data_IF_271596714244
#
_entry.id   IF_271596714244
#
_cell.length_a   1.000
_cell.length_b   1.000
_cell.length_c   1.000
_cell.angle_alpha   90.00
_cell.angle_beta   90.00
_cell.angle_gamma   90.00
#
_symmetry.space_group_name_H-M   'P 1'
#
loop_
_entity.id
_entity.type
_entity.pdbx_description
1 polymer ?
#
# COMPACT_ATOMS: atom_id res chain seq x y z
N UNK A 1 12.72 16.99 8.08
CA UNK A 1 11.32 15.72 8.62
C UNK A 1 11.92 14.64 7.78
N UNK A 2 12.31 13.60 7.83
CA UNK A 2 11.98 12.65 6.93
C UNK A 2 11.24 11.91 7.18
N UNK A 3 9.82 11.98 6.22
CA UNK A 3 8.63 10.77 6.32
C UNK A 3 9.21 9.69 5.83
N UNK A 4 9.28 8.48 6.16
CA UNK A 4 9.62 7.18 6.15
C UNK A 4 8.00 6.09 5.94
N UNK A 5 8.19 6.49 4.48
CA UNK A 5 6.81 5.77 3.74
C UNK A 5 7.46 5.02 2.54
N UNK A 6 6.29 4.06 3.01
CA UNK A 6 6.76 2.45 2.37
C UNK A 6 5.58 2.28 1.44
N UNK A 7 5.63 2.21 -0.01
CA UNK A 7 4.35 1.08 -0.33
C UNK A 7 4.70 0.20 -0.98
N UNK A 8 3.54 -0.26 -0.83
CA UNK A 8 3.53 -2.44 -1.05
C UNK A 8 2.60 -2.47 -1.92
N UNK A 9 3.32 -3.22 -3.55
CA UNK A 9 2.22 -3.39 -4.26
C UNK A 9 2.35 -4.67 -4.76
N UNK A 10 1.02 -5.47 -4.54
CA UNK A 10 0.80 -7.05 -4.48
C UNK A 10 0.28 -7.03 -6.17
N UNK A 11 0.54 -8.17 -6.98
CA UNK A 11 0.06 -7.49 -8.18
C UNK A 11 -1.42 -8.22 -8.16
N UNK A 12 -2.21 -7.93 -8.98
CA UNK A 12 -3.33 -8.33 -9.54
C UNK A 12 -4.42 -8.18 -7.64
N UNK A 13 -3.95 -7.43 -6.75
CA UNK A 13 -4.66 -7.60 -5.59
C UNK A 13 -4.71 -6.12 -5.00
N UNK A 14 -3.79 -5.41 -4.23
CA UNK A 14 -4.13 -4.42 -3.84
C UNK A 14 -2.73 -3.54 -3.44
N UNK A 15 -2.44 -2.02 -4.01
CA UNK A 15 -1.77 -1.13 -3.21
C UNK A 15 -1.91 -0.89 -2.20
N UNK A 16 -0.75 -0.49 -1.53
CA UNK A 16 -1.06 -0.18 0.05
C UNK A 16 -0.13 0.52 0.45
N UNK A 17 -0.07 1.97 1.10
CA UNK A 17 1.77 2.27 1.95
C UNK A 17 1.73 2.82 3.27
N UNK A 18 2.42 2.60 3.92
CA UNK A 18 2.93 2.85 5.54
C UNK A 18 4.05 3.84 5.71
N UNK A 19 3.11 4.61 6.28
CA UNK A 19 4.11 5.52 6.79
C UNK A 19 4.67 4.81 8.62
N UNK A 20 5.94 4.63 8.64
CA UNK A 20 6.39 4.34 10.31
C UNK A 20 6.69 5.45 10.76
N UNK A 21 6.43 6.96 10.48
CA UNK A 21 6.40 7.80 11.11
C UNK A 21 5.40 7.99 12.51
N UNK A 22 4.21 8.14 11.41
CA UNK A 22 2.57 8.27 12.33
C UNK A 22 1.90 6.90 12.36
N UNK A 23 2.21 5.76 11.89
CA UNK A 23 1.54 4.00 11.85
C UNK A 23 0.87 4.55 10.91
N UNK A 24 0.89 5.37 9.80
CA UNK A 24 -1.11 5.03 9.12
C UNK A 24 -0.63 4.21 7.78
N UNK A 25 -1.79 3.53 7.63
CA UNK A 25 -1.66 2.82 6.60
C UNK A 25 -2.26 3.08 5.33
N UNK A 26 -2.80 3.74 4.24
CA UNK A 26 -2.93 4.00 3.57
C UNK A 26 -3.66 2.73 2.41
N UNK A 27 -4.76 2.58 2.22
CA UNK A 27 -5.69 1.11 1.41
C UNK A 27 -6.01 1.58 0.30
N UNK A 28 -6.12 1.00 -0.33
CA UNK A 28 -7.10 1.33 -1.44
C UNK A 28 -7.86 0.23 -2.37
N UNK A 29 -9.11 -0.18 -1.78
CA UNK A 29 -9.93 -1.06 -1.85
C UNK A 29 -10.70 -0.84 -3.15
N UNK A 30 -10.24 -1.85 -4.17
CA UNK A 30 -10.91 -1.82 -5.14
C UNK A 30 -11.12 -1.20 -6.38
N UNK A 31 -10.07 -0.52 -6.20
CA UNK A 31 -9.85 0.83 -6.69
C UNK A 31 -9.10 0.85 -8.33
N UNK A 32 -9.26 0.43 -9.29
CA UNK A 32 -8.50 0.13 -10.94
C UNK A 32 -7.37 1.03 -10.48
N UNK A 33 -6.05 0.96 -10.64
CA UNK A 33 -4.77 1.78 -10.89
C UNK A 33 -5.07 3.30 -11.55
N UNK A 34 -5.85 3.27 -12.73
CA UNK A 34 -6.03 4.45 -13.71
C UNK A 34 -6.85 5.41 -12.61
N UNK A 35 -7.87 5.15 -12.03
CA UNK A 35 -8.78 6.29 -10.84
C UNK A 35 -8.50 6.14 -9.36
N UNK A 36 -7.04 6.64 -9.53
CA UNK A 36 -6.66 7.34 -7.75
C UNK A 36 -7.33 8.77 -7.64
N UNK A 37 -8.20 8.95 -6.92
CA UNK A 37 -7.93 10.41 -6.09
C UNK A 37 -7.74 9.61 -4.03
N UNK A 38 -6.78 10.60 -3.94
CA UNK A 38 -6.43 10.71 -2.73
C UNK A 38 -7.17 10.69 -1.28
N UNK A 39 -8.46 11.14 -1.77
CA UNK A 39 -9.75 11.25 -1.41
C UNK A 39 -10.62 9.91 -0.82
N UNK A 40 -10.30 9.25 -1.51
CA UNK A 40 -10.96 7.49 -1.33
C UNK A 40 -10.04 6.22 -0.87
N UNK A 41 -8.68 7.34 -0.23
CA UNK A 41 -7.86 6.31 0.08
C UNK A 41 -8.38 6.37 1.70
N UNK A 42 -8.39 4.52 1.92
CA UNK A 42 -8.66 4.21 3.52
C UNK A 42 -7.43 4.62 4.22
N UNK A 43 -7.75 5.38 5.19
CA UNK A 43 -6.36 5.68 6.21
C UNK A 43 -6.74 5.01 7.45
N UNK A 44 -6.10 3.81 8.00
CA UNK A 44 -5.62 2.93 9.05
C UNK A 44 -4.72 3.25 10.01
N UNK A 45 -4.87 3.69 11.32
CA UNK A 45 -3.66 3.94 12.31
C UNK A 45 -3.20 2.98 13.45
N UNK A 46 -2.19 2.32 12.96
CA UNK A 46 -0.96 1.78 14.00
C UNK A 46 -0.62 2.13 14.90
N UNK A 47 -0.17 1.40 15.71
CA UNK A 47 1.14 1.71 16.72
C UNK A 47 2.48 1.35 15.48
N UNK A 48 2.88 2.68 15.37
CA UNK A 48 4.49 1.93 14.96
C UNK A 48 5.21 0.61 15.45
N UNK A 49 4.88 0.62 16.45
CA UNK A 49 5.38 -0.41 16.96
C UNK A 49 4.74 -2.05 16.77
N UNK A 50 3.94 -1.87 16.00
CA UNK A 50 2.63 -3.06 16.10
C UNK A 50 2.99 -3.51 14.29
N UNK A 51 3.71 -2.21 13.47
CA UNK A 51 3.68 -2.25 11.91
C UNK A 51 4.44 -3.44 11.56
N UNK A 52 3.94 -4.73 12.16
CA UNK A 52 5.13 -5.88 11.20
C UNK A 52 4.07 -6.27 10.44
N UNK A 53 4.78 -7.44 9.63
CA UNK A 53 3.98 -8.15 8.54
C UNK A 53 2.84 -9.00 8.28
N UNK A 54 2.41 -9.22 9.77
CA UNK A 54 1.42 -10.20 10.22
C UNK A 54 0.45 -9.19 10.35
N UNK A 55 0.66 -8.08 11.01
CA UNK A 55 -0.44 -6.70 11.31
C UNK A 55 -0.73 -5.91 9.87
N UNK A 56 0.33 -5.95 9.10
CA UNK A 56 0.07 -5.34 7.80
C UNK A 56 -1.27 -6.25 6.97
N UNK A 57 -0.49 -7.30 6.66
CA UNK A 57 -1.36 -8.33 6.38
C UNK A 57 -2.35 -8.69 6.74
N UNK A 58 -3.09 -8.62 7.96
CA UNK A 58 -4.58 -8.68 8.57
C UNK A 58 -5.16 -7.54 7.92
N UNK A 59 -4.43 -6.45 8.66
CA UNK A 59 -5.34 -5.15 8.48
C UNK A 59 -5.86 -4.42 6.44
N UNK A 60 -4.85 -4.86 5.88
CA UNK A 60 -5.22 -5.50 4.33
C UNK A 60 -6.28 -6.43 4.29
N UNK A 61 -6.24 -7.57 4.51
CA UNK A 61 -7.39 -8.60 4.88
C UNK A 61 -8.74 -7.85 5.01
N UNK A 62 -8.74 -7.35 6.15
CA UNK A 62 -10.07 -7.12 6.90
C UNK A 62 -10.46 -5.95 6.00
N UNK A 63 -9.72 -4.96 5.27
CA UNK A 63 -10.33 -3.70 4.81
C UNK A 63 -10.04 -3.90 3.47
N UNK A 64 -9.87 -5.11 3.05
CA UNK A 64 -9.76 -5.38 1.66
C UNK A 64 -10.51 -6.65 0.93
N UNK A 65 -10.93 -7.34 2.21
CA UNK A 65 -11.40 -9.01 1.58
C UNK A 65 -10.76 -9.43 0.95
N UNK A 66 -9.24 -9.20 0.98
CA UNK A 66 -8.08 -10.07 0.09
C UNK A 66 -7.39 -11.23 1.07
N UNK A 67 -8.07 -12.60 1.18
CA UNK A 67 -7.29 -13.41 2.33
C UNK A 67 -5.61 -14.30 1.68
N UNK A 68 -5.78 -13.44 0.63
CA UNK A 68 -4.41 -14.40 -0.30
C UNK A 68 -3.06 -13.79 -0.20
N UNK A 69 -3.29 -12.71 0.54
CA UNK A 69 -2.21 -11.83 1.52
C UNK A 69 -1.74 -12.68 2.73
N UNK A 70 -1.14 -13.36 2.38
CA UNK A 70 -0.75 -14.65 3.91
C UNK A 70 0.62 -13.62 3.84
N UNK A 71 1.63 -13.19 2.86
CA UNK A 71 2.53 -13.03 3.04
C UNK A 71 3.34 -11.74 2.35
N UNK A 72 4.15 -10.85 2.55
CA UNK A 72 4.43 -9.92 1.50
C UNK A 72 5.62 -10.30 0.70
N UNK A 73 5.70 -11.53 0.68
CA UNK A 73 7.21 -12.38 0.02
C UNK A 73 7.00 -12.06 -1.31
N UNK A 74 7.25 -11.47 -2.12
CA UNK A 74 7.16 -11.13 -3.32
C UNK A 74 6.41 -9.64 -4.11
N UNK A 75 5.93 -9.13 -2.90
CA UNK A 75 5.56 -7.72 -2.91
C UNK A 75 6.61 -6.78 -3.38
N UNK A 76 6.22 -5.71 -4.16
CA UNK A 76 7.40 -4.82 -4.78
C UNK A 76 7.48 -3.17 -3.34
N UNK A 77 8.43 -2.97 -2.70
CA UNK A 77 8.93 -2.33 -1.99
C UNK A 77 9.52 -1.11 -2.58
N UNK A 78 8.50 -0.07 -2.60
CA UNK A 78 9.15 1.66 -3.32
C UNK A 78 9.34 2.14 -1.92
N UNK A 79 9.99 3.19 -1.85
CA UNK A 79 9.34 4.40 -1.21
C UNK A 79 8.97 5.59 -1.32
N UNK A 80 8.11 6.49 -0.76
CA UNK A 80 7.82 7.11 -1.14
C UNK A 80 8.21 8.76 0.66
N UNK A 81 8.06 9.87 -0.28
CA UNK A 81 8.48 11.15 0.29
C UNK A 81 7.09 11.89 0.75
N UNK A 82 6.08 10.81 0.46
CA UNK A 82 4.35 11.95 0.32
C UNK A 82 3.98 10.98 -0.41
N UNK A 83 2.33 11.26 0.14
CA UNK A 83 1.23 10.64 -0.81
C UNK A 83 0.93 10.54 -1.71
N UNK A 84 0.90 11.90 -2.17
CA UNK A 84 1.09 12.72 -3.26
C UNK A 84 1.99 11.95 -4.16
N UNK A 85 2.81 10.86 -4.07
CA UNK A 85 3.87 10.26 -4.91
C UNK A 85 3.36 8.74 -5.20
N UNK A 86 2.11 8.69 -4.66
CA UNK A 86 1.38 6.91 -4.69
C UNK A 86 1.35 6.78 -5.97
N UNK A 87 0.69 7.73 -6.55
CA UNK A 87 0.01 7.50 -8.02
C UNK A 87 1.01 7.55 -8.94
N UNK A 88 1.82 8.34 -9.27
CA UNK A 88 3.17 8.27 -9.99
C UNK A 88 3.93 7.21 -9.84
N UNK A 89 4.13 6.44 -8.52
CA UNK A 89 4.70 5.40 -8.44
C UNK A 89 4.04 3.95 -8.52
N UNK A 90 2.74 3.66 -8.73
CA UNK A 90 1.90 3.03 -9.24
C UNK A 90 1.97 2.81 -10.95
N UNK A 91 1.95 4.46 -11.56
CA UNK A 91 2.18 4.01 -13.16
C UNK A 91 3.59 4.04 -13.38
N UNK A 92 4.16 3.63 -12.83
CA UNK A 92 6.02 3.83 -12.64
C UNK A 92 6.09 2.12 -12.69
N UNK A 93 5.53 1.57 -11.78
CA UNK A 93 5.45 -0.08 -11.27
C UNK A 93 4.96 -0.50 -12.92
N UNK A 94 3.77 0.14 -13.00
CA UNK A 94 2.44 -0.29 -14.13
C UNK A 94 3.75 -0.61 -15.34
N UNK A 95 4.46 0.56 -15.90
CA UNK A 95 5.53 0.42 -17.15
C UNK A 95 6.26 -0.19 -16.79
N UNK A 96 6.97 -0.64 -15.86
CA UNK A 96 7.91 -1.40 -15.42
C UNK A 96 7.55 -3.10 -16.03
N UNK A 97 6.60 -3.14 -16.49
CA UNK A 97 5.87 -4.45 -16.74
C UNK A 97 5.39 -5.43 -15.56
N UNK A 98 5.05 -4.13 -14.48
CA UNK A 98 4.40 -4.79 -13.43
C UNK A 98 2.77 -4.61 -13.52
N UNK A 99 2.33 -6.58 -13.62
CA UNK A 99 0.70 -6.24 -14.27
C UNK A 99 0.15 -6.49 -13.32
N UNK A 100 -0.97 -5.59 -12.68
CA UNK A 100 -2.04 -5.63 -11.62
C UNK A 100 -2.78 -6.52 -13.14
N UNK A 101 -3.41 -7.63 -12.49
CA UNK A 101 -3.96 -8.76 -13.41
C UNK A 101 -5.40 -8.37 -12.75
#
# INVERSE_FOLDING_TARGET
MILQMLLFIIPGVIAFAVDFSTGAIYLQPGQKPKTLSVEKVAVIQVSPAELHESTICRIVEENTGCSEISSLRGAKVVTLNGVEEIGRKIEEAERSGYRVN
#
